data_IF_570933899304
#
_entry.id   IF_570933899304
#
_cell.length_a   1.000
_cell.length_b   1.000
_cell.length_c   1.000
_cell.angle_alpha   90.00
_cell.angle_beta   90.00
_cell.angle_gamma   90.00
#
_symmetry.space_group_name_H-M   'P 1'
#
loop_
_entity.id
_entity.type
_entity.pdbx_description
1 polymer ?
#
# COMPACT_ATOMS: atom_id res chain seq x y z
N UNK A 1 -56.10 30.44 32.40
CA UNK A 1 -55.46 29.35 33.03
C UNK A 1 -53.85 29.41 32.97
N UNK A 2 -53.13 28.73 33.69
CA UNK A 2 -51.76 28.98 34.32
C UNK A 2 -50.66 28.20 34.09
N UNK A 3 -49.35 28.89 34.69
CA UNK A 3 -48.19 28.14 35.42
C UNK A 3 -47.36 27.43 34.93
N UNK A 4 -45.75 27.96 35.04
CA UNK A 4 -45.19 28.24 36.45
C UNK A 4 -43.94 28.29 35.76
N UNK A 5 -43.04 29.27 36.28
CA UNK A 5 -42.48 29.60 37.41
C UNK A 5 -41.66 29.03 37.56
N UNK A 6 -39.88 29.50 38.45
CA UNK A 6 -39.44 30.05 39.40
C UNK A 6 -37.93 29.93 38.86
N UNK A 7 -37.46 31.64 38.84
CA UNK A 7 -37.11 32.50 39.79
C UNK A 7 -35.38 32.32 40.53
N UNK A 8 -34.41 33.54 39.77
CA UNK A 8 -32.94 33.19 41.68
C UNK A 8 -33.90 34.33 42.23
N UNK A 9 -33.29 34.57 43.52
CA UNK A 9 -32.31 36.25 43.59
C UNK A 9 -31.01 36.21 44.24
N UNK A 10 -30.58 37.58 43.91
CA UNK A 10 -29.42 38.17 44.43
C UNK A 10 -29.16 38.16 46.11
N UNK A 11 -28.21 38.52 46.48
CA UNK A 11 -27.47 38.72 47.83
C UNK A 11 -27.65 39.90 48.85
N UNK A 12 -27.96 39.92 49.60
CA UNK A 12 -27.18 41.46 50.37
C UNK A 12 -25.44 41.47 51.16
N UNK A 13 -24.76 42.85 50.71
CA UNK A 13 -23.90 43.42 51.53
C UNK A 13 -24.30 43.02 53.13
N UNK A 14 -23.50 43.95 53.89
CA UNK A 14 -23.51 44.96 54.71
C UNK A 14 -21.60 44.99 54.87
N UNK A 15 -21.76 46.75 55.12
CA UNK A 15 -21.10 47.88 55.58
C UNK A 15 -20.00 48.12 56.54
N UNK A 16 -19.06 48.76 56.16
CA UNK A 16 -18.02 49.53 56.44
C UNK A 16 -17.21 49.76 58.02
N UNK A 17 -16.04 49.89 58.34
CA UNK A 17 -14.97 50.75 58.65
C UNK A 17 -14.02 50.08 59.96
N UNK A 18 -13.32 50.42 59.40
CA UNK A 18 -11.55 51.11 60.18
C UNK A 18 -11.31 50.34 61.66
N UNK A 19 -10.24 49.80 61.52
CA UNK A 19 -9.14 49.58 62.81
C UNK A 19 -7.71 49.69 62.13
N UNK A 20 -6.78 50.05 62.31
CA UNK A 20 -5.52 49.79 62.21
C UNK A 20 -4.53 49.46 63.43
N UNK A 21 -4.09 48.19 63.19
CA UNK A 21 -3.39 47.59 64.16
C UNK A 21 -2.22 46.31 63.15
N UNK A 22 -0.89 47.44 63.28
CA UNK A 22 0.29 46.84 64.44
C UNK A 22 0.75 45.66 64.15
N UNK A 23 1.96 45.35 63.58
CA UNK A 23 2.81 44.36 63.94
C UNK A 23 3.18 43.07 64.07
N UNK A 24 3.20 42.17 63.27
CA UNK A 24 4.36 41.01 63.69
C UNK A 24 4.97 40.37 62.53
N UNK A 25 6.59 40.27 62.82
CA UNK A 25 7.31 39.98 61.99
C UNK A 25 7.39 38.38 62.20
N UNK A 26 7.24 37.76 61.07
CA UNK A 26 7.19 36.19 61.12
C UNK A 26 8.65 36.05 60.00
N UNK A 27 10.04 35.87 59.98
CA UNK A 27 11.28 35.64 59.15
C UNK A 27 11.16 33.74 59.23
N UNK A 28 10.12 33.27 57.80
CA UNK A 28 10.56 31.97 57.49
C UNK A 28 11.48 31.88 56.64
N UNK A 29 12.95 31.47 56.84
CA UNK A 29 13.81 31.13 55.97
C UNK A 29 14.05 30.06 54.89
N UNK A 30 14.09 30.70 53.63
CA UNK A 30 13.84 30.03 52.40
C UNK A 30 15.37 29.31 52.20
N UNK A 31 15.18 27.87 52.70
CA UNK A 31 15.61 26.75 52.66
C UNK A 31 16.01 26.72 51.02
N UNK A 32 16.56 26.89 50.18
CA UNK A 32 16.83 26.19 48.89
C UNK A 32 17.46 25.03 48.87
N UNK A 33 16.42 24.26 49.18
CA UNK A 33 16.98 22.93 48.30
C UNK A 33 17.44 22.85 47.19
N UNK A 34 18.81 22.62 46.71
CA UNK A 34 19.74 22.57 45.43
C UNK A 34 19.34 20.95 45.14
N UNK A 35 18.11 21.03 44.54
CA UNK A 35 18.38 19.57 43.14
C UNK A 35 19.07 19.64 42.36
N UNK A 36 19.57 18.41 42.69
CA UNK A 36 20.76 17.93 42.08
C UNK A 36 20.68 17.82 40.58
N UNK A 37 20.66 18.90 39.40
CA UNK A 37 20.86 18.60 38.30
C UNK A 37 20.98 17.02 37.75
N UNK A 38 20.58 15.88 37.45
CA UNK A 38 21.16 14.57 37.04
C UNK A 38 21.23 15.11 35.34
N UNK A 39 22.51 14.59 34.95
CA UNK A 39 22.54 15.02 33.42
C UNK A 39 22.14 14.12 33.07
N UNK A 40 21.26 14.77 32.17
CA UNK A 40 20.42 13.92 31.13
C UNK A 40 21.16 12.86 30.03
N UNK A 41 21.16 11.68 30.46
CA UNK A 41 21.32 10.77 29.90
C UNK A 41 22.07 10.72 28.49
N UNK A 42 23.44 10.83 28.45
CA UNK A 42 24.11 10.73 27.05
C UNK A 42 23.11 9.32 26.58
N UNK A 43 22.48 10.14 25.52
CA UNK A 43 21.55 8.79 24.85
C UNK A 43 22.78 8.33 23.56
N UNK A 44 23.37 7.40 23.90
CA UNK A 44 24.51 6.81 23.02
C UNK A 44 23.78 7.02 21.43
N UNK A 45 24.31 7.66 20.74
CA UNK A 45 23.59 7.66 19.23
C UNK A 45 24.00 6.46 18.96
N UNK A 46 22.98 5.74 18.95
CA UNK A 46 22.89 4.50 18.17
C UNK A 46 23.10 4.39 16.30
N UNK A 47 24.24 3.84 15.93
CA UNK A 47 24.57 4.07 14.76
C UNK A 47 24.51 2.63 14.32
N UNK A 48 24.13 2.78 13.11
CA UNK A 48 23.90 1.61 11.96
C UNK A 48 24.97 0.87 11.48
N UNK A 49 25.51 -0.48 11.98
CA UNK A 49 26.63 -1.01 11.90
C UNK A 49 26.94 -2.15 10.61
N UNK A 50 25.77 -2.72 9.90
CA UNK A 50 25.14 -3.30 9.06
C UNK A 50 23.92 -3.34 8.18
N UNK A 51 24.07 -3.77 7.10
CA UNK A 51 22.37 -3.57 6.35
C UNK A 51 22.43 -4.88 5.64
N UNK A 52 21.85 -6.22 6.25
CA UNK A 52 21.96 -7.60 5.46
C UNK A 52 20.49 -7.59 4.73
N UNK A 53 20.01 -8.19 3.65
CA UNK A 53 19.14 -8.10 2.69
C UNK A 53 18.96 -9.81 2.82
N UNK A 54 17.56 -9.98 2.39
CA UNK A 54 17.08 -11.24 2.50
C UNK A 54 15.75 -11.70 1.92
N UNK A 55 15.73 -12.69 1.51
CA UNK A 55 14.71 -13.22 0.18
C UNK A 55 14.48 -12.30 -1.38
N UNK A 56 15.71 -11.92 -1.34
CA UNK A 56 15.61 -11.50 -2.75
C UNK A 56 16.14 -12.79 -3.57
N UNK A 57 15.47 -13.37 -4.74
CA UNK A 57 15.45 -14.05 -5.56
C UNK A 57 15.90 -13.78 -7.66
N UNK A 58 15.20 -12.54 -8.01
CA UNK A 58 15.69 -11.94 -9.12
C UNK A 58 16.10 -10.40 -9.24
N UNK A 59 15.87 -9.58 -8.29
CA UNK A 59 16.11 -8.44 -8.27
C UNK A 59 17.66 -8.27 -7.65
N UNK A 60 18.13 -7.09 -7.81
CA UNK A 60 19.64 -7.36 -7.33
C UNK A 60 19.36 -6.53 -5.81
N UNK A 61 19.99 -6.93 -5.02
CA UNK A 61 20.40 -6.68 -3.63
C UNK A 61 20.98 -5.19 -3.15
N UNK A 62 21.39 -4.28 -4.40
CA UNK A 62 21.74 -3.22 -4.28
C UNK A 62 20.75 -2.30 -4.63
N UNK A 63 19.79 -2.99 -5.38
CA UNK A 63 18.11 -1.96 -5.46
C UNK A 63 17.69 -1.34 -4.03
N UNK A 64 17.62 -2.79 -3.30
CA UNK A 64 17.00 -2.83 -1.88
C UNK A 64 17.63 -2.05 -1.20
N UNK A 65 19.26 -2.04 -1.08
CA UNK A 65 20.02 -1.17 -0.03
C UNK A 65 19.65 0.31 -0.58
N UNK A 66 19.95 0.37 -2.08
CA UNK A 66 19.46 1.62 -2.78
C UNK A 66 18.05 2.55 -2.21
N UNK A 67 17.30 1.67 -2.40
CA UNK A 67 15.72 1.85 -2.02
C UNK A 67 15.24 1.96 -0.43
N UNK A 68 16.25 1.89 0.52
CA UNK A 68 15.75 1.65 1.89
C UNK A 68 16.45 3.19 2.38
N UNK A 69 17.52 3.83 1.22
CA UNK A 69 18.08 5.54 1.98
C UNK A 69 18.52 5.24 3.05
N UNK A 70 19.23 4.20 3.47
CA UNK A 70 19.82 4.28 5.06
C UNK A 70 21.03 3.43 4.36
N UNK A 71 22.20 4.09 4.91
CA UNK A 71 23.81 3.54 5.03
C UNK A 71 24.12 3.06 6.19
N UNK A 72 25.31 1.95 6.15
CA UNK A 72 26.35 1.81 7.19
C UNK A 72 26.38 3.31 7.94
N UNK A 73 27.02 3.67 9.12
CA UNK A 73 27.56 4.64 9.71
C UNK A 73 26.44 5.49 9.88
N UNK A 74 25.21 5.12 9.27
CA UNK A 74 23.76 6.54 9.68
C UNK A 74 23.56 6.81 11.42
N UNK A 75 23.07 7.81 11.72
CA UNK A 75 22.14 7.74 13.16
C UNK A 75 21.00 6.55 13.41
N UNK A 76 20.72 5.57 14.10
CA UNK A 76 19.75 5.30 13.84
C UNK A 76 18.50 5.90 14.29
N UNK A 77 17.06 6.01 13.73
CA UNK A 77 16.10 6.45 13.47
C UNK A 77 15.07 5.10 12.93
N UNK A 78 13.97 5.14 14.17
CA UNK A 78 13.16 4.37 13.77
C UNK A 78 12.17 5.16 12.57
N UNK A 79 11.82 6.48 12.32
CA UNK A 79 11.34 7.09 11.02
C UNK A 79 11.73 6.71 10.38
N UNK A 80 13.48 7.02 10.19
CA UNK A 80 13.95 6.88 8.50
C UNK A 80 13.80 5.47 8.19
N UNK A 81 13.72 4.49 8.88
CA UNK A 81 13.55 3.04 8.35
C UNK A 81 12.04 3.18 7.94
N UNK A 82 11.20 3.79 8.82
CA UNK A 82 9.59 3.29 8.20
C UNK A 82 9.88 4.09 6.93
N UNK A 83 10.04 5.19 7.10
CA UNK A 83 10.49 5.81 5.29
C UNK A 83 10.99 5.04 4.32
N UNK A 84 12.12 4.19 4.55
CA UNK A 84 12.93 3.66 3.88
C UNK A 84 12.19 2.26 3.62
N UNK A 85 11.28 1.80 4.23
CA UNK A 85 10.26 0.65 4.14
C UNK A 85 9.04 1.06 3.16
N UNK A 86 8.60 2.25 3.12
CA UNK A 86 7.42 2.56 2.21
C UNK A 86 8.27 2.98 1.18
N UNK A 87 9.58 4.07 0.96
CA UNK A 87 10.10 3.54 -0.18
C UNK A 87 10.53 2.48 -1.08
N UNK A 88 10.61 1.16 -0.21
CA UNK A 88 10.68 -0.11 -1.41
C UNK A 88 9.35 -0.08 -1.40
N UNK A 89 8.42 -0.48 -1.07
CA UNK A 89 6.75 -0.43 -1.53
C UNK A 89 6.68 0.39 -2.68
N UNK A 90 7.28 1.74 -3.13
CA UNK A 90 6.86 2.41 -3.86
C UNK A 90 7.70 2.25 -5.57
N UNK A 91 8.49 1.10 -4.98
CA UNK A 91 9.46 0.55 -6.18
C UNK A 91 8.46 -0.59 -7.45
N UNK A 92 7.17 -0.82 -6.62
CA UNK A 92 6.31 -1.83 -6.85
C UNK A 92 7.23 -3.52 -7.31
N UNK A 93 8.10 -3.40 -6.79
CA UNK A 93 8.72 -4.83 -6.87
C UNK A 93 8.98 -5.71 -6.11
N UNK A 94 8.04 -5.43 -4.51
CA UNK A 94 8.07 -6.37 -3.84
C UNK A 94 6.58 -6.38 -2.86
N UNK A 95 6.05 -7.54 -2.55
CA UNK A 95 4.90 -7.70 -2.25
C UNK A 95 4.59 -7.59 -0.70
N UNK A 96 5.67 -7.69 0.20
CA UNK A 96 5.95 -7.80 1.71
C UNK A 96 7.68 -7.15 1.73
N UNK A 97 7.44 -6.51 2.89
CA UNK A 97 9.02 -5.86 3.08
C UNK A 97 8.91 -5.36 4.82
N UNK A 98 9.47 -6.22 5.49
CA UNK A 98 10.02 -6.51 6.90
C UNK A 98 11.38 -5.37 7.09
N UNK A 99 11.43 -4.93 8.27
CA UNK A 99 12.74 -4.51 8.47
C UNK A 99 13.41 -4.86 10.48
N UNK A 100 14.10 -6.03 10.48
CA UNK A 100 14.18 -6.39 11.49
C UNK A 100 15.51 -4.94 12.23
N UNK A 101 15.32 -4.54 13.28
CA UNK A 101 16.66 -4.06 14.02
C UNK A 101 17.37 -4.98 15.00
N UNK A 102 18.48 -5.33 14.94
CA UNK A 102 18.98 -6.17 15.90
C UNK A 102 20.05 -4.92 16.69
N UNK A 103 20.26 -5.43 17.75
CA UNK A 103 20.90 -4.86 18.78
C UNK A 103 22.32 -5.14 18.88
N UNK A 104 23.55 -4.63 18.28
CA UNK A 104 24.39 -5.25 18.37
C UNK A 104 25.74 -4.27 19.31
N UNK A 105 25.62 -4.68 20.42
CA UNK A 105 26.52 -3.78 21.72
C UNK A 105 25.70 -2.31 21.52
N UNK A 106 26.62 -1.07 21.16
CA UNK A 106 26.03 0.56 20.99
C UNK A 106 25.45 0.61 19.54
N UNK A 107 25.52 -0.30 18.91
CA UNK A 107 25.23 -0.31 17.23
C UNK A 107 23.53 -0.89 16.83
N UNK A 108 23.36 -1.41 15.67
CA UNK A 108 22.35 -1.99 15.28
C UNK A 108 22.59 -2.68 13.53
N UNK A 109 22.53 -3.44 13.77
CA UNK A 109 22.06 -4.27 12.49
C UNK A 109 20.72 -4.05 11.93
N UNK A 110 20.28 -3.62 10.54
CA UNK A 110 19.43 -3.99 10.14
C UNK A 110 19.06 -5.18 9.31
N UNK A 111 17.95 -6.02 9.38
CA UNK A 111 17.71 -7.35 8.56
C UNK A 111 16.58 -6.77 8.07
N UNK A 112 16.97 -6.44 6.57
CA UNK A 112 15.79 -5.97 5.47
C UNK A 112 14.94 -7.62 4.79
N UNK A 113 14.30 -7.68 5.02
CA UNK A 113 13.02 -9.32 4.53
C UNK A 113 12.18 -8.92 3.61
N UNK A 114 12.38 -9.08 2.53
CA UNK A 114 11.66 -8.50 1.23
C UNK A 114 11.28 -10.18 0.70
N UNK A 115 9.81 -9.87 0.16
CA UNK A 115 9.02 -10.88 -0.71
C UNK A 115 9.10 -10.24 -2.27
N UNK A 116 9.36 -10.84 -3.37
CA UNK A 116 9.43 -10.03 -4.68
C UNK A 116 8.17 -10.09 -5.16
N UNK A 117 7.01 -9.17 -5.79
CA UNK A 117 6.17 -9.88 -6.83
C UNK A 117 6.66 -10.46 -8.04
N UNK A 118 5.85 -11.17 -8.21
CA UNK A 118 5.99 -12.02 -9.46
C UNK A 118 5.18 -11.24 -10.62
N UNK A 119 6.37 -11.19 -12.13
CA UNK A 119 6.06 -10.60 -12.94
C UNK A 119 5.36 -11.44 -13.94
N UNK A 120 4.48 -10.83 -15.42
CA UNK A 120 3.96 -11.26 -15.93
C UNK A 120 4.90 -10.93 -16.99
N UNK A 121 6.12 -12.42 -17.58
CA UNK A 121 7.53 -12.10 -18.75
C UNK A 121 6.77 -12.49 -20.12
N UNK A 122 5.67 -13.46 -20.36
CA UNK A 122 5.36 -14.02 -22.00
C UNK A 122 3.90 -13.68 -21.47
N UNK A 123 2.92 -14.54 -22.73
CA UNK A 123 1.87 -14.72 -22.77
C UNK A 123 1.86 -15.44 -23.92
N UNK A 124 1.11 -17.07 -23.55
CA UNK A 124 0.88 -17.77 -23.97
C UNK A 124 -0.72 -18.05 -24.44
N UNK A 125 -0.79 -18.85 -25.66
CA UNK A 125 -2.62 -19.02 -26.02
C UNK A 125 -2.39 -20.21 -26.30
N UNK A 126 -3.33 -21.24 -26.23
CA UNK A 126 -3.81 -22.44 -26.30
C UNK A 126 -5.23 -22.61 -26.74
N UNK A 127 -5.71 -23.51 -27.86
CA UNK A 127 -7.10 -23.77 -28.44
C UNK A 127 -7.67 -22.57 -29.30
N UNK A 128 -6.69 -21.68 -29.84
CA UNK A 128 -7.06 -20.22 -30.49
C UNK A 128 -6.70 -21.00 -31.54
N UNK A 129 -7.86 -21.27 -32.33
CA UNK A 129 -7.81 -22.35 -34.12
C UNK A 129 -8.34 -21.00 -34.88
N UNK A 130 -9.55 -20.10 -34.67
CA UNK A 130 -10.31 -19.65 -35.59
C UNK A 130 -9.72 -18.12 -35.28
N UNK A 131 -8.78 -17.71 -34.64
CA UNK A 131 -8.19 -16.25 -34.28
C UNK A 131 -6.64 -16.40 -33.94
N UNK A 132 -5.80 -15.83 -35.05
CA UNK A 132 -4.19 -15.83 -35.16
C UNK A 132 -3.96 -15.35 -33.51
N UNK A 133 -2.68 -16.20 -33.27
CA UNK A 133 -2.22 -15.56 -31.99
C UNK A 133 -1.70 -14.16 -31.97
N UNK A 134 -1.26 -13.68 -32.96
CA UNK A 134 -0.90 -12.08 -32.89
C UNK A 134 -1.84 -11.24 -32.72
N UNK A 135 -3.13 -11.49 -33.26
CA UNK A 135 -4.36 -10.29 -32.92
C UNK A 135 -4.69 -10.27 -31.59
N UNK A 136 -4.37 -11.76 -31.10
CA UNK A 136 -4.70 -12.00 -29.14
C UNK A 136 -3.78 -11.47 -28.44
N UNK A 137 -2.28 -11.49 -29.12
CA UNK A 137 -1.39 -10.36 -28.45
C UNK A 137 -0.95 -9.41 -28.62
N UNK A 138 -1.83 -8.53 -29.79
CA UNK A 138 -2.17 -7.35 -30.08
C UNK A 138 -3.11 -6.68 -28.90
N UNK A 139 -4.56 -7.33 -28.95
CA UNK A 139 -5.13 -7.48 -27.74
C UNK A 139 -5.05 -7.03 -26.19
N UNK A 140 -4.11 -7.93 -26.14
CA UNK A 140 -2.90 -8.02 -24.89
C UNK A 140 -1.38 -7.41 -24.58
N UNK A 141 -1.55 -6.22 -25.70
CA UNK A 141 -0.01 -5.71 -25.24
C UNK A 141 0.09 -4.82 -24.04
N UNK A 142 1.35 -5.44 -22.90
CA UNK A 142 1.77 -4.13 -22.12
C UNK A 142 1.44 -5.56 -20.95
N UNK A 143 0.86 -7.13 -21.14
CA UNK A 143 0.62 -7.67 -19.95
C UNK A 143 1.76 -8.05 -19.60
N UNK A 144 3.13 -8.59 -20.55
CA UNK A 144 4.34 -8.90 -19.89
C UNK A 144 4.96 -7.90 -19.35
N UNK A 145 4.43 -6.83 -18.46
CA UNK A 145 5.32 -5.91 -17.82
C UNK A 145 4.25 -5.67 -15.88
N UNK A 146 3.31 -5.98 -16.11
CA UNK A 146 2.28 -6.51 -15.12
C UNK A 146 2.26 -7.49 -14.29
N UNK A 147 2.35 -6.85 -12.89
CA UNK A 147 2.38 -7.56 -11.50
C UNK A 147 1.64 -8.99 -12.39
N UNK A 148 1.71 -10.30 -11.66
CA UNK A 148 1.32 -11.43 -11.84
C UNK A 148 0.65 -11.50 -10.50
N UNK A 149 -1.29 -11.66 -10.91
CA UNK A 149 -2.07 -12.00 -9.54
C UNK A 149 -3.26 -11.92 -10.51
N UNK A 150 -4.52 -11.93 -10.02
CA UNK A 150 -6.17 -12.47 -9.84
C UNK A 150 -6.29 -11.54 -10.92
N UNK A 151 -5.89 -9.85 -10.45
CA UNK A 151 -6.48 -9.00 -11.39
C UNK A 151 -6.26 -9.24 -12.86
N UNK A 152 -4.95 -9.48 -13.04
CA UNK A 152 -4.29 -9.76 -14.50
C UNK A 152 -4.34 -10.46 -15.13
N UNK A 153 -5.33 -11.80 -14.39
CA UNK A 153 -5.91 -12.78 -15.31
C UNK A 153 -7.02 -12.27 -15.47
N UNK A 154 -8.20 -11.97 -14.54
CA UNK A 154 -9.50 -11.30 -14.97
C UNK A 154 -9.44 -10.44 -16.10
N UNK A 155 -8.98 -9.56 -15.78
CA UNK A 155 -8.53 -8.35 -16.80
C UNK A 155 -8.07 -8.74 -18.30
N UNK A 156 -7.01 -9.59 -18.40
CA UNK A 156 -7.03 -10.95 -19.61
C UNK A 156 -7.85 -11.57 -20.02
N UNK A 157 -8.73 -11.91 -19.17
CA UNK A 157 -9.71 -12.87 -19.59
C UNK A 157 -10.76 -12.05 -20.11
N UNK A 158 -11.44 -11.06 -19.85
CA UNK A 158 -12.50 -10.16 -19.84
C UNK A 158 -11.89 -9.42 -21.25
N UNK A 159 -10.81 -9.28 -21.95
CA UNK A 159 -9.79 -8.16 -23.09
C UNK A 159 -10.82 -9.85 -23.79
N UNK A 160 -9.73 -10.66 -23.82
CA UNK A 160 -10.20 -11.73 -24.64
C UNK A 160 -11.27 -12.50 -24.79
N UNK A 161 -12.38 -12.37 -23.97
CA UNK A 161 -14.21 -12.91 -24.51
C UNK A 161 -14.49 -11.48 -25.47
N UNK A 162 -14.12 -10.36 -25.23
CA UNK A 162 -14.76 -9.11 -25.69
C UNK A 162 -14.35 -9.62 -27.10
N UNK A 163 -12.81 -9.69 -27.14
CA UNK A 163 -12.25 -9.56 -28.67
C UNK A 163 -13.06 -10.63 -29.57
N UNK A 164 -13.46 -11.77 -28.97
CA UNK A 164 -13.95 -13.00 -29.32
C UNK A 164 -15.60 -13.06 -29.83
N UNK A 165 -16.15 -11.98 -28.77
CA UNK A 165 -17.26 -11.58 -28.90
C UNK A 165 -17.67 -10.41 -30.30
N UNK A 166 -16.96 -9.34 -30.56
CA UNK A 166 -16.33 -8.58 -31.64
C UNK A 166 -16.41 -9.48 -32.42
N UNK A 167 -15.52 -10.57 -32.44
CA UNK A 167 -15.14 -11.40 -33.88
C UNK A 167 -16.47 -12.27 -34.28
N UNK A 168 -17.54 -12.46 -33.48
CA UNK A 168 -18.58 -13.17 -33.84
C UNK A 168 -18.42 -14.35 -33.21
N UNK A 169 -18.03 -14.83 -32.14
CA UNK A 169 -17.75 -15.93 -31.17
C UNK A 169 -18.25 -15.52 -29.88
N UNK A 170 -19.83 -14.96 -29.55
CA UNK A 170 -20.30 -15.12 -28.51
C UNK A 170 -20.18 -16.20 -27.34
N UNK A 171 -19.99 -16.92 -27.54
CA UNK A 171 -19.96 -18.23 -26.70
C UNK A 171 -18.53 -18.89 -26.54
N UNK A 172 -17.39 -18.12 -26.60
CA UNK A 172 -16.35 -18.18 -26.26
C UNK A 172 -15.83 -18.23 -25.08
N UNK A 173 -15.16 -19.65 -24.25
CA UNK A 173 -14.95 -19.23 -23.29
C UNK A 173 -13.50 -19.39 -22.94
N UNK A 174 -12.81 -18.20 -21.95
CA UNK A 174 -11.67 -18.04 -22.01
C UNK A 174 -11.00 -18.15 -20.43
N UNK A 175 -9.67 -18.69 -19.97
CA UNK A 175 -9.22 -19.38 -18.69
C UNK A 175 -7.65 -18.82 -18.89
N UNK A 176 -7.99 -18.19 -17.71
CA UNK A 176 -6.17 -17.74 -17.67
C UNK A 176 -5.32 -18.53 -16.22
N UNK A 177 -4.30 -18.97 -16.34
CA UNK A 177 -3.69 -19.62 -15.22
C UNK A 177 -1.78 -19.13 -15.08
N UNK A 178 -0.94 -19.01 -14.40
CA UNK A 178 -0.10 -18.89 -13.98
C UNK A 178 0.95 -20.22 -13.98
N UNK A 179 2.11 -20.24 -14.88
CA UNK A 179 2.81 -20.94 -15.21
C UNK A 179 3.94 -20.54 -14.72
N UNK A 180 5.62 -21.37 -13.79
CA UNK A 180 6.49 -20.85 -14.06
C UNK A 180 7.36 -20.14 -15.04
N UNK A 181 7.94 -18.81 -14.98
CA UNK A 181 8.81 -18.47 -16.25
C UNK A 181 10.53 -18.68 -16.08
N UNK A 182 11.49 -18.37 -17.17
CA UNK A 182 12.45 -18.34 -17.02
C UNK A 182 13.17 -18.11 -16.00
N UNK A 183 12.91 -16.86 -15.20
CA UNK A 183 13.16 -16.50 -13.88
C UNK A 183 12.18 -17.07 -12.93
N UNK A 184 13.24 -17.75 -11.39
CA UNK A 184 12.51 -17.90 -10.53
C UNK A 184 10.73 -17.07 -10.00
N UNK A 185 11.34 -16.10 -10.43
CA UNK A 185 10.17 -14.47 -10.04
C UNK A 185 8.84 -14.51 -10.96
N UNK A 186 9.79 -14.69 -12.63
CA UNK A 186 8.88 -14.61 -13.20
C UNK A 186 7.64 -15.99 -13.98
N UNK A 187 6.29 -15.10 -14.25
CA UNK A 187 5.31 -15.86 -14.74
C UNK A 187 5.19 -15.93 -16.37
N UNK A 188 4.68 -16.84 -16.75
CA UNK A 188 3.73 -17.03 -17.88
C UNK A 188 2.38 -17.19 -17.78
N UNK A 189 2.04 -16.05 -18.54
CA UNK A 189 0.24 -16.09 -18.53
C UNK A 189 -0.35 -16.55 -19.35
N UNK A 190 -0.61 -18.37 -19.12
CA UNK A 190 -1.44 -18.95 -19.98
C UNK A 190 -2.79 -19.11 -20.04
N UNK A 191 -3.34 -18.59 -21.30
CA UNK A 191 -4.77 -18.06 -21.74
C UNK A 191 -5.16 -19.47 -22.64
N UNK A 192 -6.01 -20.62 -21.87
CA UNK A 192 -6.54 -21.64 -22.57
C UNK A 192 -8.17 -21.01 -23.32
N UNK A 193 -8.23 -21.22 -24.21
CA UNK A 193 -9.50 -20.71 -25.02
C UNK A 193 -10.25 -21.88 -25.51
N UNK A 194 -11.46 -21.69 -25.65
CA UNK A 194 -12.69 -22.36 -26.27
C UNK A 194 -13.48 -21.78 -27.07
N UNK A 195 -12.98 -21.60 -28.39
CA UNK A 195 -13.71 -20.71 -29.03
C UNK A 195 -14.95 -21.16 -29.43
N UNK A 196 -15.68 -21.92 -29.10
CA UNK A 196 -17.15 -22.14 -29.46
C UNK A 196 -17.77 -22.21 -31.38
N UNK A 197 -18.62 -22.03 -31.62
CA UNK A 197 -19.38 -21.79 -32.93
C UNK A 197 -19.23 -20.21 -33.16
N UNK A 198 -19.08 -19.49 -34.40
CA UNK A 198 -19.31 -19.01 -35.01
C UNK A 198 -20.73 -18.42 -35.21
N UNK A 199 -21.48 -17.32 -34.23
CA UNK A 199 -22.80 -16.98 -34.41
C UNK A 199 -22.88 -15.93 -35.72
N UNK A 200 -23.78 -15.86 -36.63
CA UNK A 200 -24.02 -14.60 -37.36
C UNK A 200 -26.06 -14.73 -37.45
N UNK A 201 -26.32 -13.28 -37.71
CA UNK A 201 -27.44 -12.78 -37.27
C UNK A 201 -27.98 -12.85 -39.07
N UNK A 202 -29.18 -14.05 -39.06
CA UNK A 202 -29.53 -14.61 -40.17
C UNK A 202 -31.04 -13.91 -40.86
N UNK A 203 -31.94 -12.61 -39.64
CA UNK A 203 -32.78 -11.73 -39.93
C UNK A 203 -32.87 -10.82 -38.71
N UNK A 204 -33.63 -9.75 -39.26
CA UNK A 204 -33.57 -9.32 -38.32
C UNK A 204 -35.26 -8.65 -39.02
N UNK A 205 -35.68 -9.02 -37.76
CA UNK A 205 -37.18 -8.46 -38.08
C UNK A 205 -37.47 -7.20 -36.90
N UNK A 206 -38.15 -6.26 -37.64
CA UNK A 206 -38.73 -4.91 -36.75
C UNK A 206 -40.57 -5.27 -36.54
N UNK A 207 -40.62 -5.32 -35.50
CA UNK A 207 -42.05 -5.25 -34.94
C UNK A 207 -42.30 -3.88 -34.58
N UNK A 208 -44.03 -3.02 -35.44
CA UNK A 208 -44.32 -1.80 -35.03
C UNK A 208 -43.60 -1.14 -35.67
N UNK A 209 -43.25 -1.16 -36.70
CA UNK A 209 -42.19 0.76 -37.88
C UNK A 209 -43.23 0.90 -38.73
N UNK A 210 -44.09 1.66 -38.63
CA UNK A 210 -45.43 1.92 -39.03
C UNK A 210 -45.53 3.31 -39.53
N UNK A 211 -44.35 4.12 -39.37
CA UNK A 211 -44.16 5.68 -39.80
C UNK A 211 -42.96 5.88 -40.68
N UNK A 212 -42.05 5.45 -40.50
CA UNK A 212 -40.61 5.16 -41.23
C UNK A 212 -40.43 4.23 -42.68
N UNK A 213 -40.57 4.94 -43.62
CA UNK A 213 -40.25 4.27 -45.02
C UNK A 213 -38.93 4.46 -45.32
N UNK A 214 -38.51 3.49 -46.06
CA UNK A 214 -36.75 3.00 -46.03
C UNK A 214 -36.15 4.31 -46.55
#
# INVERSE_FOLDING_TARGET
>A
MPRRSVAAPEAPFPSTSIIRCLLALIVIGASTVLLPVLPAGAQLETRVRDIRVEGVVSVDTLRVRNGLAIQVGDKYRPAAVRDGVKALYRLDLFSQVEVDAEVAGDSIDLVVKVTELPRVSAVEFTGNKQLDADKLREKLTGYNSRTAGTRTQLDAVAALNELYREEGFPLAEVSASFTPGPRPTDRVLSMEIREGNRVQVTAITFEGNARILD
#
